data_IF_424412875082
#
_entry.id   IF_424412875082
#
_cell.length_a   1.000
_cell.length_b   1.000
_cell.length_c   1.000
_cell.angle_alpha   90.00
_cell.angle_beta   90.00
_cell.angle_gamma   90.00
#
_symmetry.space_group_name_H-M   'P 1'
#
loop_
_entity.id
_entity.type
_entity.pdbx_description
1 polymer ?
#
# COMPACT_ATOMS: atom_id res chain seq x y z
N UNK A 1 -19.53 -3.35 20.75
CA UNK A 1 -18.17 -3.06 21.17
C UNK A 1 -17.77 -3.57 22.81
N UNK A 2 -17.01 -4.18 23.35
CA UNK A 2 -16.88 -4.89 24.76
C UNK A 2 -15.55 -4.11 25.56
N UNK A 3 -15.20 -3.96 26.10
CA UNK A 3 -13.94 -3.55 27.12
C UNK A 3 -12.61 -4.16 26.97
N UNK A 4 -13.44 -6.04 26.75
CA UNK A 4 -12.48 -6.93 26.64
C UNK A 4 -11.54 -6.86 25.32
N UNK A 5 -12.41 -6.47 24.60
CA UNK A 5 -11.63 -5.56 22.88
C UNK A 5 -10.68 -4.47 22.86
N UNK A 6 -11.45 -3.40 23.23
CA UNK A 6 -10.57 -2.79 23.74
C UNK A 6 -9.19 -2.39 24.84
N UNK A 7 -8.68 -2.80 25.84
CA UNK A 7 -8.01 -3.66 26.43
C UNK A 7 -6.86 -4.70 26.14
N UNK A 8 -7.54 -5.90 25.61
CA UNK A 8 -6.94 -6.30 24.45
C UNK A 8 -5.86 -5.48 23.46
N UNK A 9 -6.29 -4.61 22.71
CA UNK A 9 -5.94 -3.76 21.62
C UNK A 9 -4.67 -2.81 22.09
N UNK A 10 -5.18 -2.33 23.48
CA UNK A 10 -4.13 -1.74 24.29
C UNK A 10 -3.34 -2.35 24.89
N UNK A 11 -3.33 -3.56 25.13
CA UNK A 11 -2.15 -4.69 25.93
C UNK A 11 -1.35 -4.52 24.80
N UNK A 12 -1.92 -4.85 23.29
CA UNK A 12 -0.93 -5.39 22.37
C UNK A 12 -0.07 -4.13 21.82
N UNK A 13 -0.28 -3.09 21.52
CA UNK A 13 0.14 -1.52 21.13
C UNK A 13 0.87 -1.62 22.55
N UNK A 14 0.55 -1.52 23.41
CA UNK A 14 1.71 -1.53 24.56
C UNK A 14 3.15 -2.38 24.46
N UNK A 15 3.12 -3.97 24.40
CA UNK A 15 4.07 -4.94 24.60
C UNK A 15 4.92 -4.56 23.17
N UNK A 16 3.71 -4.44 21.55
CA UNK A 16 5.01 -4.08 20.56
C UNK A 16 5.56 -2.76 20.95
N UNK A 17 5.32 -1.82 21.63
CA UNK A 17 6.14 -0.58 21.64
C UNK A 17 7.21 -0.85 22.86
N UNK A 18 7.38 -1.99 23.13
CA UNK A 18 8.03 -2.60 24.45
C UNK A 18 7.98 -1.63 25.86
N UNK A 19 7.09 -1.52 26.19
CA UNK A 19 6.17 -0.31 27.08
C UNK A 19 5.83 -1.29 28.03
N UNK A 20 6.18 -1.09 29.52
CA UNK A 20 5.62 -1.42 30.59
C UNK A 20 4.14 -0.65 31.06
N UNK A 21 2.96 -1.65 31.62
CA UNK A 21 2.03 -1.03 32.49
C UNK A 21 2.45 0.85 33.06
N UNK A 22 3.83 0.42 33.69
CA UNK A 22 3.78 1.26 34.62
C UNK A 22 4.11 2.72 33.61
N UNK A 23 4.73 1.98 32.53
CA UNK A 23 5.64 3.62 31.94
C UNK A 23 4.17 3.85 30.88
N UNK A 24 3.17 3.36 30.41
CA UNK A 24 2.12 3.84 29.79
C UNK A 24 1.42 4.88 30.84
N UNK A 25 1.17 4.37 32.04
CA UNK A 25 -0.01 4.85 33.34
C UNK A 25 0.90 6.56 33.34
N UNK A 26 2.79 6.18 33.45
CA UNK A 26 3.35 7.79 33.37
C UNK A 26 2.81 8.89 32.42
N UNK A 27 2.96 8.27 31.29
CA UNK A 27 2.54 8.60 29.81
C UNK A 27 1.32 9.38 29.61
N UNK A 28 0.43 8.88 30.32
CA UNK A 28 -1.22 9.05 31.04
C UNK A 28 -1.55 10.01 31.67
N UNK A 29 -0.77 10.02 32.78
CA UNK A 29 -1.23 10.68 34.10
C UNK A 29 -2.58 9.78 34.80
N UNK A 30 -2.45 8.32 34.73
CA UNK A 30 -3.15 7.47 35.49
C UNK A 30 -2.35 6.76 36.29
N UNK A 31 -3.02 5.82 37.63
CA UNK A 31 -2.77 4.84 38.21
C UNK A 31 -2.20 3.57 37.43
N UNK A 32 -1.39 2.99 37.77
CA UNK A 32 -0.77 1.48 37.35
C UNK A 32 -2.37 0.48 37.12
N UNK A 33 -2.96 0.37 38.15
CA UNK A 33 -4.13 -0.19 38.33
C UNK A 33 -5.41 0.52 37.45
N UNK A 34 -5.42 1.37 37.19
CA UNK A 34 -6.08 1.84 36.09
C UNK A 34 -5.52 1.02 34.34
N UNK A 35 -4.24 0.89 34.27
CA UNK A 35 -3.98 0.79 33.25
C UNK A 35 -4.18 -0.70 32.86
N UNK A 36 -4.09 -1.63 34.35
CA UNK A 36 -3.79 -3.18 34.14
C UNK A 36 -5.48 -2.97 34.14
N UNK A 37 -6.16 -2.38 34.79
CA UNK A 37 -7.93 -3.03 34.31
C UNK A 37 -8.08 -2.08 33.02
N UNK A 38 -7.83 -1.64 32.84
CA UNK A 38 -8.18 -1.59 31.02
C UNK A 38 -8.09 -2.92 30.47
N UNK A 39 -6.36 -3.34 30.72
CA UNK A 39 -6.19 -4.62 29.80
C UNK A 39 -6.54 -5.87 30.23
N UNK A 40 -7.09 -5.95 31.37
CA UNK A 40 -7.65 -7.02 31.62
C UNK A 40 -9.47 -7.06 31.27
N UNK A 41 -10.05 -6.18 30.80
CA UNK A 41 -11.20 -5.18 30.29
C UNK A 41 -12.42 -5.40 31.49
N UNK A 42 -12.02 -4.96 32.24
CA UNK A 42 -12.55 -4.52 33.61
C UNK A 42 -12.80 -3.06 33.76
N UNK A 43 -12.54 -3.10 32.42
CA UNK A 43 -13.66 -1.07 32.30
C UNK A 43 -12.77 -0.37 31.00
N UNK A 44 -13.52 0.72 30.73
CA UNK A 44 -12.62 1.68 29.20
C UNK A 44 -12.19 2.80 30.28
N UNK A 45 -10.74 3.35 29.09
CA UNK A 45 -10.57 4.35 29.22
C UNK A 45 -11.69 5.38 29.00
N UNK A 46 -11.46 6.39 29.95
CA UNK A 46 -12.14 7.61 29.86
C UNK A 46 -12.31 8.08 28.02
N UNK A 47 -13.55 8.41 27.50
CA UNK A 47 -13.15 9.29 26.30
C UNK A 47 -12.40 9.95 26.07
N UNK A 48 -11.80 11.33 27.32
CA UNK A 48 -10.82 11.79 26.77
C UNK A 48 -9.34 11.31 26.95
N UNK A 49 -9.23 10.19 27.40
CA UNK A 49 -8.40 9.48 26.84
C UNK A 49 -7.35 8.76 25.90
N UNK A 50 -8.87 8.25 24.49
CA UNK A 50 -8.59 7.64 23.59
C UNK A 50 -7.58 8.44 22.62
N UNK A 51 -7.99 9.73 22.92
CA UNK A 51 -6.67 10.64 21.97
C UNK A 51 -5.23 10.37 22.30
N UNK A 52 -5.33 10.37 23.57
CA UNK A 52 -3.40 10.35 24.20
C UNK A 52 -3.22 9.26 23.98
N UNK A 53 -3.92 8.06 24.17
CA UNK A 53 -3.67 6.66 23.63
C UNK A 53 -2.97 6.43 22.59
N UNK A 54 -4.08 6.85 21.68
CA UNK A 54 -3.93 6.65 19.78
C UNK A 54 -2.60 7.63 19.52
N UNK A 55 -2.54 8.80 19.88
CA UNK A 55 -1.29 9.70 19.67
C UNK A 55 0.14 9.23 20.50
N UNK A 56 0.13 8.42 21.49
CA UNK A 56 1.09 7.73 22.18
C UNK A 56 1.38 6.75 21.41
N UNK A 57 0.94 6.10 20.75
CA UNK A 57 1.06 4.70 19.81
C UNK A 57 1.13 5.05 18.41
N UNK A 58 0.82 6.35 17.92
CA UNK A 58 0.39 6.69 16.43
C UNK A 58 -0.41 5.86 15.23
N UNK A 59 -1.81 5.45 16.68
CA UNK A 59 -2.44 4.90 15.66
C UNK A 59 -3.94 5.74 15.97
N UNK A 60 -5.19 5.19 14.74
CA UNK A 60 -6.26 6.51 15.29
C UNK A 60 -7.10 6.01 16.51
N UNK A 61 -8.30 6.48 16.87
CA UNK A 61 -8.94 6.47 17.88
C UNK A 61 -9.94 5.47 17.16
N UNK A 62 -10.44 5.63 15.89
CA UNK A 62 -11.17 4.49 15.85
C UNK A 62 -10.64 2.87 15.54
N UNK A 63 -9.09 3.01 15.52
CA UNK A 63 -8.54 1.56 15.46
C UNK A 63 -8.27 0.88 16.98
N UNK A 64 -8.73 2.36 17.96
CA UNK A 64 -8.41 1.59 19.16
C UNK A 64 -9.95 1.49 19.53
N UNK A 65 -10.64 1.58 18.86
CA UNK A 65 -12.32 1.12 19.16
C UNK A 65 -12.72 -0.07 18.60
N UNK A 66 -12.25 -0.01 17.00
CA UNK A 66 -12.47 -1.41 16.76
C UNK A 66 -11.77 -2.45 16.27
N UNK A 67 -10.14 -2.01 16.53
CA UNK A 67 -9.43 -2.85 16.13
C UNK A 67 -9.21 -3.32 14.51
N UNK A 68 -9.78 -2.30 13.40
CA UNK A 68 -9.83 -2.26 12.29
C UNK A 68 -8.75 -1.09 11.63
N UNK A 69 -7.53 -1.37 11.55
CA UNK A 69 -6.70 -0.37 10.36
C UNK A 69 -7.85 -0.14 9.12
N UNK A 70 -7.89 1.53 9.16
CA UNK A 70 -8.55 1.87 8.10
C UNK A 70 -7.31 1.56 6.63
N UNK A 71 -7.68 1.46 5.97
CA UNK A 71 -6.81 1.29 4.41
C UNK A 71 -6.41 2.32 3.71
N UNK A 72 -5.65 2.54 3.06
CA UNK A 72 -5.31 3.39 2.23
C UNK A 72 -5.52 2.97 0.59
N UNK A 73 -6.23 3.76 0.04
CA UNK A 73 -6.52 3.24 -1.58
C UNK A 73 -5.63 4.27 -2.19
N UNK A 74 -4.96 3.55 -3.06
CA UNK A 74 -3.80 4.53 -4.30
C UNK A 74 -4.53 4.13 -5.21
N UNK A 75 -4.84 5.67 -6.28
CA UNK A 75 -5.46 5.52 -7.64
C UNK A 75 -4.58 6.26 -8.51
N UNK A 76 -4.56 5.60 -9.91
CA UNK A 76 -3.93 6.28 -10.67
C UNK A 76 -3.14 4.98 -11.51
N UNK A 77 -2.27 5.52 -12.10
CA UNK A 77 -1.20 4.75 -13.45
C UNK A 77 -0.61 3.71 -13.02
N UNK A 78 -1.33 2.45 -13.75
CA UNK A 78 -0.76 1.62 -13.68
C UNK A 78 0.02 0.66 -15.07
N UNK A 79 1.35 0.46 -14.79
CA UNK A 79 1.79 -0.06 -16.01
C UNK A 79 2.87 -1.22 -16.07
N UNK A 80 3.70 -1.60 -16.75
CA UNK A 80 4.62 -2.48 -16.56
C UNK A 80 6.19 -1.71 -17.34
N UNK A 81 6.84 -2.00 -16.79
CA UNK A 81 8.25 -1.28 -17.50
C UNK A 81 9.51 -2.81 -17.82
N UNK A 82 9.46 -3.00 -19.28
CA UNK A 82 10.41 -4.01 -19.78
C UNK A 82 11.78 -3.28 -20.41
N UNK A 83 12.37 -3.48 -19.44
CA UNK A 83 14.08 -2.59 -19.17
C UNK A 83 15.03 -3.56 -20.24
N UNK A 84 15.33 -3.36 -21.22
CA UNK A 84 16.31 -4.00 -22.07
C UNK A 84 17.80 -3.02 -21.87
N UNK A 85 19.05 -3.62 -21.40
CA UNK A 85 19.92 -3.13 -21.58
C UNK A 85 20.54 -3.47 -22.22
N UNK A 86 21.21 -2.39 -23.22
CA UNK A 86 21.84 -2.51 -24.61
C UNK A 86 23.32 -2.05 -24.62
N UNK A 87 23.99 -2.33 -25.76
CA UNK A 87 25.24 -2.09 -25.09
C UNK A 87 25.72 -0.71 -26.00
N UNK A 88 24.63 0.05 -27.09
CA UNK A 88 24.81 0.99 -27.39
C UNK A 88 23.40 1.30 -27.88
N UNK A 89 23.03 3.11 -28.09
CA UNK A 89 21.70 3.62 -28.85
C UNK A 89 22.41 2.89 -30.24
N UNK A 90 21.58 2.36 -31.45
CA UNK A 90 21.63 2.08 -33.01
C UNK A 90 21.52 3.48 -33.64
N UNK A 91 22.14 4.07 -34.49
CA UNK A 91 21.89 5.17 -35.35
C UNK A 91 20.65 4.39 -36.58
N UNK A 92 19.74 4.84 -37.16
CA UNK A 92 18.67 4.53 -37.95
C UNK A 92 19.21 3.64 -38.81
N UNK A 93 18.49 2.35 -38.65
CA UNK A 93 18.81 1.26 -39.67
C UNK A 93 19.84 0.40 -39.24
N UNK A 94 20.81 0.50 -37.97
CA UNK A 94 21.58 -0.28 -37.45
C UNK A 94 20.58 -0.81 -36.23
N UNK A 95 21.71 -2.03 -35.92
CA UNK A 95 21.31 -3.10 -34.77
C UNK A 95 22.39 -2.72 -33.81
N UNK A 96 21.83 -2.81 -32.14
CA UNK A 96 22.22 -3.11 -31.24
C UNK A 96 22.00 -4.00 -30.53
N UNK A 97 22.96 -4.49 -29.63
CA UNK A 97 22.94 -5.42 -29.17
C UNK A 97 22.16 -6.10 -27.23
N UNK A 98 20.85 -6.37 -27.28
CA UNK A 98 20.73 -6.45 -26.05
C UNK A 98 21.39 -6.98 -25.16
N UNK A 99 21.67 -6.86 -24.13
CA UNK A 99 22.77 -7.83 -22.90
C UNK A 99 21.77 -8.36 -22.06
N UNK A 100 20.71 -7.99 -21.52
CA UNK A 100 19.89 -8.21 -21.04
C UNK A 100 18.48 -7.60 -20.76
N UNK A 101 17.33 -8.32 -20.41
CA UNK A 101 16.05 -8.13 -20.11
C UNK A 101 15.25 -8.19 -18.70
N UNK A 102 14.86 -7.39 -18.49
CA UNK A 102 14.08 -7.38 -17.03
C UNK A 102 12.74 -6.78 -17.28
N UNK A 103 11.52 -7.31 -16.56
CA UNK A 103 10.62 -6.66 -16.41
C UNK A 103 9.80 -6.76 -14.89
N UNK A 104 9.64 -5.15 -14.80
CA UNK A 104 9.03 -4.56 -13.31
C UNK A 104 7.56 -4.07 -13.65
N UNK A 105 7.09 -4.14 -12.22
CA UNK A 105 5.68 -3.26 -12.66
C UNK A 105 6.19 -1.24 -12.43
N UNK A 106 5.24 -0.27 -13.02
CA UNK A 106 5.20 1.03 -12.68
C UNK A 106 3.99 1.79 -12.86
N UNK A 107 4.58 3.14 -12.55
CA UNK A 107 3.33 3.95 -12.20
C UNK A 107 2.93 4.55 -10.77
N UNK A 108 2.20 5.35 -10.92
CA UNK A 108 2.41 5.74 -9.40
C UNK A 108 1.49 4.49 -8.40
N UNK A 109 0.82 4.03 -8.86
CA UNK A 109 -0.23 3.01 -8.21
C UNK A 109 0.81 1.80 -7.68
N UNK A 110 1.73 0.88 -8.63
CA UNK A 110 2.06 -0.21 -7.94
C UNK A 110 3.81 0.05 -7.02
N UNK A 111 4.20 1.67 -7.35
CA UNK A 111 5.19 1.99 -6.73
C UNK A 111 4.57 2.52 -5.45
N UNK A 112 3.80 3.34 -5.07
CA UNK A 112 3.26 3.87 -3.64
C UNK A 112 2.95 2.76 -2.83
N UNK A 113 2.00 1.70 -3.40
CA UNK A 113 1.55 0.65 -2.67
C UNK A 113 2.46 -0.35 -2.07
N UNK A 114 3.10 -0.60 -3.06
CA UNK A 114 4.48 -1.83 -2.67
C UNK A 114 4.99 -0.97 -1.88
N UNK A 115 5.73 0.24 -1.99
CA UNK A 115 6.72 0.96 -1.19
C UNK A 115 5.92 1.07 0.55
N UNK A 116 4.70 1.58 0.70
CA UNK A 116 3.96 1.26 1.81
C UNK A 116 3.91 0.15 2.06
N UNK A 117 3.63 -0.96 1.55
CA UNK A 117 3.48 -2.07 1.62
C UNK A 117 5.21 -2.81 2.92
N UNK A 118 5.85 -2.43 1.85
CA UNK A 118 7.41 -2.83 2.81
C UNK A 118 7.11 -2.21 3.69
N UNK A 119 7.32 -0.63 4.30
CA UNK A 119 7.28 -0.21 5.28
C UNK A 119 6.43 -0.51 6.63
N UNK A 120 4.81 -0.93 5.91
CA UNK A 120 4.03 -1.43 7.21
C UNK A 120 2.84 -2.51 6.67
N UNK A 121 3.29 -3.83 6.57
CA UNK A 121 2.44 -4.96 5.89
C UNK A 121 1.06 -4.73 6.80
N UNK A 122 0.71 -4.02 8.31
CA UNK A 122 -0.22 -4.27 8.65
C UNK A 122 -1.09 -3.41 8.09
N UNK A 123 -0.78 -2.27 7.29
CA UNK A 123 -2.01 -1.20 6.90
C UNK A 123 -2.39 -2.11 5.56
N UNK A 124 -3.91 -2.03 5.51
CA UNK A 124 -4.97 -2.49 4.18
C UNK A 124 -4.22 -1.92 2.91
N UNK A 125 -4.19 -2.29 2.13
CA UNK A 125 -3.93 -1.33 0.81
C UNK A 125 -4.75 -1.93 -0.53
N UNK A 126 -5.28 -0.76 -1.02
CA UNK A 126 -6.07 -1.29 -2.22
C UNK A 126 -5.34 -0.74 -3.20
N UNK A 127 -5.53 -0.97 -4.51
CA UNK A 127 -5.05 -0.73 -5.70
C UNK A 127 -6.54 -0.26 -6.61
N UNK A 128 -6.20 0.74 -7.05
CA UNK A 128 -7.25 1.58 -7.92
C UNK A 128 -6.35 1.66 -9.65
N UNK A 129 -6.92 1.40 -10.76
CA UNK A 129 -6.64 1.82 -11.66
C UNK A 129 -7.22 1.08 -12.91
N UNK A 130 -6.59 0.67 -14.04
CA UNK A 130 -7.02 0.27 -14.98
C UNK A 130 -5.73 -0.53 -15.65
N UNK A 131 -6.21 -1.55 -16.42
CA UNK A 131 -5.29 -2.64 -17.00
C UNK A 131 -5.87 -3.55 -18.41
N UNK A 132 -5.33 -3.61 -19.07
CA UNK A 132 -6.09 -4.92 -19.99
C UNK A 132 -5.75 -6.22 -19.79
N UNK A 133 -6.71 -6.86 -20.33
CA UNK A 133 -6.76 -8.25 -20.16
C UNK A 133 -5.90 -8.77 -21.01
N UNK A 134 -4.63 -8.52 -20.30
CA UNK A 134 -3.55 -9.21 -21.36
C UNK A 134 -2.21 -9.97 -20.26
N UNK A 135 -1.05 -10.24 -20.90
CA UNK A 135 0.08 -10.74 -19.78
C UNK A 135 0.61 -9.82 -18.86
N UNK A 136 0.59 -8.72 -19.51
CA UNK A 136 1.01 -7.09 -18.44
C UNK A 136 0.32 -6.77 -17.21
N UNK A 137 -1.12 -7.24 -17.55
CA UNK A 137 -2.24 -7.27 -16.47
C UNK A 137 -1.94 -8.18 -15.50
N UNK A 138 -2.14 -9.47 -15.95
CA UNK A 138 -2.07 -10.38 -15.02
C UNK A 138 -0.36 -10.59 -13.84
N UNK A 139 0.72 -9.72 -15.00
CA UNK A 139 1.82 -9.50 -14.47
C UNK A 139 1.61 -8.89 -13.25
N UNK A 140 0.99 -7.63 -13.65
CA UNK A 140 0.77 -6.23 -12.54
C UNK A 140 0.11 -7.05 -11.02
N UNK A 141 -1.05 -8.07 -11.56
CA UNK A 141 -2.10 -8.37 -10.05
C UNK A 141 -0.84 -9.26 -9.59
N UNK A 142 -0.57 -9.80 -9.97
CA UNK A 142 -0.07 -11.47 -9.42
C UNK A 142 1.51 -10.48 -8.72
N UNK A 143 1.88 -9.14 -8.88
CA UNK A 143 3.03 -8.68 -8.35
C UNK A 143 2.59 -7.86 -6.93
N UNK A 144 1.55 -6.89 -7.23
CA UNK A 144 0.91 -6.12 -6.17
C UNK A 144 0.08 -7.07 -5.32
N UNK A 145 -0.34 -8.74 -5.60
CA UNK A 145 -0.82 -9.58 -4.62
C UNK A 145 0.28 -10.27 -3.89
N UNK A 146 1.34 -10.01 -4.38
CA UNK A 146 2.42 -11.13 -3.94
C UNK A 146 3.26 -9.90 -2.49
N UNK A 147 2.52 -8.81 -2.11
CA UNK A 147 2.75 -7.55 -1.53
C UNK A 147 1.10 -7.55 -0.20
N UNK A 148 0.37 -8.44 -0.32
CA UNK A 148 -0.69 -8.20 0.43
C UNK A 148 -1.67 -6.97 -0.35
N UNK A 149 -1.77 -6.48 -1.37
CA UNK A 149 -2.16 -5.57 -1.94
C UNK A 149 -3.66 -6.24 -2.51
N UNK A 150 -4.97 -5.76 -2.25
CA UNK A 150 -6.39 -5.70 -2.67
C UNK A 150 -6.07 -5.22 -4.12
N UNK A 151 -6.67 -6.70 -5.31
CA UNK A 151 -6.24 -5.28 -6.51
C UNK A 151 -7.85 -5.81 -7.02
N UNK A 152 -9.03 -6.63 -6.55
CA UNK A 152 -10.07 -6.33 -6.72
C UNK A 152 -10.96 -5.12 -7.28
N UNK A 153 -10.53 -4.06 -7.17
CA UNK A 153 -10.91 -2.78 -7.88
C UNK A 153 -10.28 -2.22 -8.97
N UNK A 154 -9.03 -3.00 -8.82
CA UNK A 154 -8.26 -2.69 -10.60
C UNK A 154 -9.37 -3.09 -11.89
N UNK A 155 -9.91 -2.25 -12.55
CA UNK A 155 -10.49 -2.17 -13.61
C UNK A 155 -10.28 -2.79 -14.83
N UNK A 156 -10.83 -3.93 -15.50
CA UNK A 156 -9.97 -3.83 -16.84
C UNK A 156 -11.10 -3.46 -18.23
N UNK A 157 -9.80 -3.11 -19.01
CA UNK A 157 -10.47 -2.87 -20.09
C UNK A 157 -10.50 -3.99 -21.20
N UNK A 158 -11.87 -3.82 -21.96
CA UNK A 158 -12.45 -5.02 -23.06
C UNK A 158 -11.10 -4.52 -24.50
N UNK A 159 -10.83 -3.04 -24.48
CA UNK A 159 -10.56 -2.36 -25.73
C UNK A 159 -8.79 -1.89 -25.89
N UNK A 160 -8.15 -1.82 -24.87
CA UNK A 160 -6.67 -1.32 -24.84
C UNK A 160 -6.21 -2.50 -23.94
N UNK A 161 -4.76 -2.62 -24.34
CA UNK A 161 -3.82 -3.67 -23.32
C UNK A 161 -3.60 -2.71 -22.14
N UNK A 162 -2.74 -3.37 -21.10
CA UNK A 162 -1.95 -2.82 -20.22
C UNK A 162 -0.80 -1.63 -20.44
N UNK A 163 -1.12 -0.33 -20.07
CA UNK A 163 0.15 -0.10 -20.36
C UNK A 163 1.33 -0.42 -19.89
N UNK A 164 2.30 0.18 -21.06
CA UNK A 164 3.67 -0.67 -20.29
C UNK A 164 5.05 0.44 -20.95
N UNK A 165 6.16 -0.05 -20.40
CA UNK A 165 7.12 1.00 -21.44
C UNK A 165 8.23 -0.15 -21.77
N UNK A 166 9.00 -0.23 -23.01
CA UNK A 166 10.01 -0.57 -23.43
C UNK A 166 11.26 0.57 -23.02
N UNK A 167 12.15 -0.04 -21.95
CA UNK A 167 13.01 0.80 -21.66
C UNK A 167 14.78 0.63 -22.41
N UNK A 168 14.91 1.08 -22.94
CA UNK A 168 16.69 1.23 -23.44
C UNK A 168 17.25 1.58 -22.44
N UNK A 169 17.62 0.85 -22.09
CA UNK A 169 19.35 1.09 -20.78
C UNK A 169 20.31 1.23 -21.24
N UNK A 170 21.63 2.18 -21.34
CA UNK A 170 23.00 1.89 -21.34
C UNK A 170 23.45 1.34 -19.82
N UNK A 171 24.64 0.86 -20.03
CA UNK A 171 25.51 0.31 -18.92
C UNK A 171 26.02 1.43 -17.99
N UNK A 172 25.76 2.70 -18.85
CA UNK A 172 26.45 4.18 -18.06
C UNK A 172 25.06 4.86 -17.21
N UNK A 173 23.70 3.90 -16.92
CA UNK A 173 22.77 4.65 -16.60
C UNK A 173 21.56 5.24 -17.53
N UNK A 174 22.06 5.64 -18.62
CA UNK A 174 21.43 6.61 -19.31
C UNK A 174 19.68 5.87 -19.51
N UNK A 175 18.66 6.65 -20.08
CA UNK A 175 17.42 5.26 -20.25
C UNK A 175 16.87 6.41 -21.29
N UNK A 176 15.94 5.45 -22.03
CA UNK A 176 15.25 6.14 -23.25
C UNK A 176 13.51 5.59 -23.26
N UNK A 177 13.04 6.08 -23.46
CA UNK A 177 11.33 5.22 -23.11
C UNK A 177 10.66 5.47 -24.36
N UNK A 178 10.07 4.03 -24.43
CA UNK A 178 9.05 3.80 -26.04
C UNK A 178 7.40 3.41 -24.38
N UNK A 179 6.97 4.46 -24.85
CA UNK A 179 5.89 4.44 -23.93
C UNK A 179 4.47 4.38 -24.60
N UNK A 180 3.63 3.21 -24.34
CA UNK A 180 2.25 2.57 -24.79
C UNK A 180 1.05 2.59 -23.27
N UNK A 181 0.16 4.07 -23.73
CA UNK A 181 -0.37 4.64 -22.78
C UNK A 181 -1.50 3.52 -22.25
N UNK A 182 -2.31 2.77 -23.24
CA UNK A 182 -2.98 1.71 -23.13
C UNK A 182 -4.25 2.08 -22.39
N UNK A 183 -4.63 1.04 -21.31
CA UNK A 183 -5.65 1.43 -20.51
C UNK A 183 -5.52 2.62 -19.74
N UNK A 184 -4.42 2.97 -19.15
CA UNK A 184 -4.28 4.11 -18.43
C UNK A 184 -5.17 5.59 -18.89
N UNK A 185 -5.17 5.14 -20.54
CA UNK A 185 -5.53 6.51 -21.15
C UNK A 185 -7.17 6.67 -21.31
N UNK A 186 -7.51 5.40 -20.64
CA UNK A 186 -9.46 4.99 -20.48
C UNK A 186 -9.29 5.25 -19.12
N UNK A 187 -9.01 5.33 -17.96
CA UNK A 187 -8.87 5.65 -16.74
C UNK A 187 -9.45 6.92 -16.16
N UNK A 188 -10.92 6.70 -15.91
CA UNK A 188 -11.61 7.66 -15.02
C UNK A 188 -12.10 7.77 -13.81
N UNK A 189 -12.84 8.82 -13.32
CA UNK A 189 -13.31 9.16 -12.17
C UNK A 189 -14.65 8.07 -11.99
N UNK A 190 -15.29 7.81 -13.33
CA UNK A 190 -15.92 6.04 -13.47
C UNK A 190 -15.78 5.28 -13.05
N UNK A 191 -14.20 4.60 -12.85
CA UNK A 191 -13.85 3.47 -12.77
C UNK A 191 -13.80 3.37 -10.85
N UNK A 192 -13.87 4.34 -10.64
CA UNK A 192 -13.51 4.36 -9.00
C UNK A 192 -14.70 4.62 -8.41
N UNK A 193 -15.33 3.29 -8.06
CA UNK A 193 -16.18 3.23 -6.58
C UNK A 193 -15.74 3.45 -5.04
N UNK A 194 -16.06 4.50 -4.52
CA UNK A 194 -15.85 5.47 -3.52
C UNK A 194 -16.95 4.59 -2.40
N UNK A 195 -17.96 4.36 -2.83
CA UNK A 195 -18.84 3.77 -1.68
C UNK A 195 -18.58 2.33 -0.56
N UNK A 196 -17.44 2.12 -1.33
CA UNK A 196 -17.08 0.45 -0.79
C UNK A 196 -15.73 1.16 0.16
N UNK A 197 -15.37 2.56 0.03
CA UNK A 197 -14.34 2.77 1.26
C UNK A 197 -15.38 3.52 2.60
N UNK A 198 -16.34 3.86 2.12
CA UNK A 198 -17.09 4.68 3.26
C UNK A 198 -16.73 4.08 4.81
N UNK A 199 -16.38 4.92 5.49
CA UNK A 199 -16.19 4.79 7.26
C UNK A 199 -17.26 4.29 8.02
#
# INVERSE_FOLDING_TARGET
>A
MDAKSVGYIIAELRKKNNMTQAELSCRLNVSYKTVSKWENGLGYPEITQFPEIAKIFGVSVDYLMTGERKGIAVAGNILTDDVKTVNDYPKQGMLANILSVSRSVGGCVPNTAIDIAKIDRSIPLYALGKIGDDEHGRYVISKLQKYGIDTGKIAVSAKSTTSFSDVMSLPTGERTFFHARGANAEFSPDDIDLSSFSA
#
